data_IF_794784469929
#
_entry.id   IF_794784469929
#
_cell.length_a   1.000
_cell.length_b   1.000
_cell.length_c   1.000
_cell.angle_alpha   90.00
_cell.angle_beta   90.00
_cell.angle_gamma   90.00
#
_symmetry.space_group_name_H-M   'P 1'
#
loop_
_entity.id
_entity.type
_entity.pdbx_description
1 polymer ?
#
# COMPACT_ATOMS: atom_id res chain seq x y z
N UNK A 1 -4.99 6.42 7.62
CA UNK A 1 -5.56 5.81 7.01
C UNK A 1 -4.84 4.65 6.58
N UNK A 2 -3.21 5.27 6.46
CA UNK A 2 -2.44 4.28 6.34
C UNK A 2 -2.38 2.78 6.28
N UNK A 3 -2.45 2.72 7.94
CA UNK A 3 -2.82 0.99 8.67
C UNK A 3 -3.74 0.07 7.75
N UNK A 4 -4.84 0.78 7.57
CA UNK A 4 -5.63 0.42 7.25
C UNK A 4 -5.98 -0.23 5.15
N UNK A 5 -4.98 0.81 4.51
CA UNK A 5 -4.84 0.41 3.34
C UNK A 5 -3.52 0.03 3.08
N UNK A 6 -2.98 -0.42 4.19
CA UNK A 6 -1.70 -1.29 3.81
C UNK A 6 -2.14 -3.17 4.16
N UNK A 7 -3.17 -3.00 5.06
CA UNK A 7 -3.19 -4.38 5.27
C UNK A 7 -4.25 -4.56 4.08
N UNK A 8 -5.62 -3.93 3.40
CA UNK A 8 -5.92 -4.35 2.01
C UNK A 8 -5.44 -4.66 0.81
N UNK A 9 -3.71 -3.38 0.69
CA UNK A 9 -2.74 -4.24 -0.15
C UNK A 9 -2.24 -5.54 0.09
N UNK A 10 -1.82 -5.39 0.98
CA UNK A 10 -0.85 -6.71 1.49
C UNK A 10 -2.10 -7.89 0.79
N UNK A 11 -3.36 -7.76 1.85
CA UNK A 11 -4.44 -8.85 1.26
C UNK A 11 -4.48 -8.82 -0.30
N UNK A 12 -4.30 -8.48 -1.19
CA UNK A 12 -4.67 -8.18 -2.50
C UNK A 12 -6.51 -7.37 -2.25
N UNK A 13 -6.67 -6.83 -1.60
CA UNK A 13 -8.44 -6.09 -1.61
C UNK A 13 -8.06 -4.78 -2.16
N UNK A 14 -6.99 -4.43 -2.37
CA UNK A 14 -6.65 -3.06 -2.69
C UNK A 14 -5.31 -3.08 -3.95
N UNK A 15 -5.42 -2.42 -4.77
CA UNK A 15 -4.81 -2.22 -6.01
C UNK A 15 -3.98 -0.59 -6.16
N UNK A 16 -2.93 -0.79 -6.53
CA UNK A 16 -2.48 0.82 -6.75
C UNK A 16 -3.31 1.88 -7.27
N UNK A 17 -4.03 1.76 -8.49
CA UNK A 17 -5.39 2.77 -8.23
C UNK A 17 -5.96 3.07 -6.96
N UNK A 18 -6.30 2.00 -6.02
CA UNK A 18 -6.96 2.42 -4.98
C UNK A 18 -5.93 3.25 -4.00
N UNK A 19 -4.85 3.35 -3.81
CA UNK A 19 -3.96 3.83 -3.23
C UNK A 19 -3.66 5.03 -3.93
N UNK A 20 -3.41 5.34 -4.81
CA UNK A 20 -3.88 6.66 -6.13
C UNK A 20 -4.73 7.71 -5.17
N UNK A 21 -6.12 7.55 -5.36
CA UNK A 21 -7.54 7.63 -5.09
C UNK A 21 -7.23 8.06 -3.49
N UNK A 22 -6.13 7.14 -2.65
CA UNK A 22 -6.19 7.63 -1.47
C UNK A 22 -5.46 8.67 -0.79
N UNK A 23 -4.14 8.75 -1.63
CA UNK A 23 -3.13 10.20 -1.89
C UNK A 23 -3.89 11.32 -2.18
N UNK A 24 -5.20 11.31 -3.37
CA UNK A 24 -5.45 11.85 -4.02
C UNK A 24 -6.61 13.49 -3.03
N UNK A 25 -7.18 12.08 -1.80
CA UNK A 25 -7.86 12.41 -0.99
C UNK A 25 -7.36 12.46 -0.08
N UNK A 26 -6.27 13.02 0.09
CA UNK A 26 -5.37 13.03 1.54
C UNK A 26 -5.52 12.34 2.44
N UNK A 27 -5.26 11.07 2.43
CA UNK A 27 -5.86 10.22 3.42
C UNK A 27 -4.71 9.45 3.84
N UNK A 28 -3.36 9.63 2.66
CA UNK A 28 -2.28 9.09 2.97
C UNK A 28 -0.88 10.03 2.31
N UNK A 29 0.29 10.01 2.37
CA UNK A 29 0.70 10.90 1.68
C UNK A 29 1.79 9.86 -0.10
N UNK A 30 2.60 10.68 -0.45
CA UNK A 30 3.35 9.85 -1.60
C UNK A 30 4.58 8.95 -0.93
N UNK A 31 4.80 9.01 0.07
CA UNK A 31 5.86 8.60 1.01
C UNK A 31 5.09 6.99 1.69
N UNK A 32 4.19 7.33 2.07
CA UNK A 32 2.72 6.08 2.60
C UNK A 32 2.49 5.00 1.57
N UNK A 33 2.22 5.99 0.05
CA UNK A 33 2.07 4.92 -0.52
C UNK A 33 3.21 4.21 -0.88
N UNK A 34 4.26 5.06 -1.32
CA UNK A 34 5.71 4.02 -1.12
C UNK A 34 5.76 2.98 -0.72
N UNK A 35 5.73 3.10 0.80
CA UNK A 35 6.08 2.41 1.54
C UNK A 35 5.15 0.77 1.33
N UNK A 36 4.10 1.34 1.17
CA UNK A 36 2.64 0.19 1.62
C UNK A 36 3.18 -0.63 0.10
N UNK A 37 3.69 -0.18 -1.18
CA UNK A 37 4.51 -1.12 -2.06
C UNK A 37 5.35 -1.38 -2.06
N UNK A 38 6.35 -1.19 -1.36
CA UNK A 38 7.72 -1.59 -0.49
C UNK A 38 7.19 -2.90 -0.17
N UNK A 39 6.80 -2.61 1.28
CA UNK A 39 5.86 -3.97 2.14
C UNK A 39 5.19 -5.03 1.67
N UNK A 40 4.60 -4.62 -0.20
CA UNK A 40 3.89 -5.82 -0.51
C UNK A 40 5.24 -6.55 -1.42
N UNK A 41 6.23 -6.14 -1.84
CA UNK A 41 7.42 -6.31 -2.59
C UNK A 41 8.62 -7.48 -1.80
N UNK A 42 8.19 -6.74 -0.18
CA UNK A 42 8.87 -7.57 0.89
C UNK A 42 8.40 -9.33 1.18
N UNK A 43 6.89 -8.72 1.19
CA UNK A 43 5.99 -9.67 1.34
C UNK A 43 5.90 -11.38 0.34
N UNK A 44 6.01 -10.60 -1.19
CA UNK A 44 6.03 -11.55 -2.06
C UNK A 44 7.67 -11.93 -2.43
N UNK A 45 8.57 -11.70 -1.58
CA UNK A 45 10.03 -11.90 -1.87
C UNK A 45 10.12 -13.18 -0.74
N UNK A 46 10.35 -14.10 -1.75
CA UNK A 46 10.79 -15.60 -0.94
C UNK A 46 11.68 -14.97 0.04
N UNK A 47 11.19 -15.49 1.12
CA UNK A 47 12.47 -15.47 2.46
C UNK A 47 13.54 -16.67 2.38
N UNK A 48 14.75 -16.14 2.12
CA UNK A 48 15.70 -16.89 2.04
C UNK A 48 16.37 -17.96 3.10
#
# INVERSE_FOLDING_TARGET
>A
MYNRLKKLYLAGRLNDTGLENAVTRGWITEDQKAEIIEAKKEQDAPKE
#
